data_IF_379822628620
#
_entry.id   IF_379822628620
#
_cell.length_a   1.000
_cell.length_b   1.000
_cell.length_c   1.000
_cell.angle_alpha   90.00
_cell.angle_beta   90.00
_cell.angle_gamma   90.00
#
_symmetry.space_group_name_H-M   'P 1'
#
loop_
_entity.id
_entity.type
_entity.pdbx_description
1 polymer ?
#
# COMPACT_ATOMS: atom_id res chain seq x y z
N UNK A 1 5.79 15.57 1.35
CA UNK A 1 5.82 14.22 1.55
C UNK A 1 4.84 13.44 1.18
N UNK A 2 4.29 12.46 0.77
CA UNK A 2 3.02 11.77 0.86
C UNK A 2 3.35 10.69 2.08
N UNK A 3 2.01 11.07 3.29
CA UNK A 3 2.39 10.29 4.63
C UNK A 3 2.12 8.60 3.93
N UNK A 4 2.29 7.63 4.18
CA UNK A 4 1.99 6.17 3.67
C UNK A 4 1.72 5.84 5.02
N UNK A 5 1.09 5.44 5.01
CA UNK A 5 0.42 4.49 6.34
C UNK A 5 0.23 3.37 6.82
N UNK A 6 0.77 2.39 7.37
CA UNK A 6 0.75 1.01 7.38
C UNK A 6 -0.96 1.39 7.72
N UNK A 7 -1.02 0.25 6.85
CA UNK A 7 -2.46 -0.75 6.35
C UNK A 7 -2.77 -1.93 6.95
N UNK A 8 -1.91 -2.69 6.36
CA UNK A 8 -2.23 -4.10 6.81
C UNK A 8 -0.86 -4.94 6.37
N UNK A 9 -0.01 -5.97 7.37
CA UNK A 9 0.45 -7.29 7.00
C UNK A 9 -0.42 -8.44 6.02
N UNK A 10 -0.61 -8.68 5.04
CA UNK A 10 -0.97 -9.64 4.30
C UNK A 10 -0.72 -10.77 4.15
N UNK A 11 -1.00 -12.44 3.78
CA UNK A 11 -0.42 -13.30 3.35
C UNK A 11 -0.85 -13.09 1.95
N UNK A 12 -0.16 -13.68 0.75
CA UNK A 12 -0.13 -13.99 -1.16
C UNK A 12 -1.70 -14.26 -0.48
N UNK A 13 -2.44 -15.17 -0.29
CA UNK A 13 -3.39 -16.10 -0.13
C UNK A 13 -4.52 -15.51 0.64
N UNK A 14 -4.34 -14.25 1.28
CA UNK A 14 -4.99 -13.42 1.65
C UNK A 14 -5.76 -11.76 0.83
N UNK A 15 -7.01 -12.04 0.73
CA UNK A 15 -7.23 -10.80 -0.15
C UNK A 15 -7.14 -9.47 0.74
N UNK A 16 -6.93 -8.47 -0.29
CA UNK A 16 -6.94 -6.89 0.40
C UNK A 16 -7.84 -6.41 -0.61
N UNK A 17 -9.03 -5.55 -0.71
CA UNK A 17 -9.13 -4.05 -1.17
C UNK A 17 -9.32 -3.35 -0.97
N UNK A 18 -8.78 -2.06 -1.59
CA UNK A 18 -8.57 -0.95 -1.48
C UNK A 18 -9.76 0.15 -2.28
N UNK A 19 -10.85 0.75 -1.74
CA UNK A 19 -12.38 1.18 -2.56
C UNK A 19 -12.69 -0.18 -3.18
N UNK A 20 -13.00 -0.65 -2.11
CA UNK A 20 -13.74 -2.17 -2.57
C UNK A 20 -12.78 -3.37 -4.02
N UNK A 21 -11.78 -2.16 -4.74
CA UNK A 21 -11.11 -3.21 -5.69
C UNK A 21 -10.21 -3.80 -4.94
N UNK A 22 -9.95 -5.17 -5.43
CA UNK A 22 -8.94 -6.95 -4.81
C UNK A 22 -7.72 -6.21 -5.46
N UNK A 23 -6.49 -5.90 -5.20
CA UNK A 23 -5.47 -5.55 -5.36
C UNK A 23 -4.70 -6.67 -6.09
N UNK A 24 -5.09 -7.91 -5.68
CA UNK A 24 -4.50 -9.03 -6.04
C UNK A 24 -4.80 -9.47 -7.97
N UNK A 25 -6.44 -8.48 -8.45
CA UNK A 25 -7.08 -8.91 -9.57
C UNK A 25 -6.74 -8.15 -11.08
N UNK A 26 -5.61 -7.30 -10.47
CA UNK A 26 -4.73 -6.14 -11.18
C UNK A 26 -3.56 -6.41 -11.36
N UNK A 27 -2.87 -5.71 -12.69
CA UNK A 27 -1.49 -6.12 -12.55
C UNK A 27 -1.15 -4.72 -11.83
N UNK A 28 0.27 -4.74 -10.99
CA UNK A 28 1.03 -3.86 -10.35
C UNK A 28 1.53 -2.85 -11.23
N UNK A 29 1.25 -2.00 -11.88
CA UNK A 29 2.71 -0.79 -12.07
C UNK A 29 3.27 -0.19 -11.16
N UNK A 30 4.84 -0.90 -11.15
CA UNK A 30 5.69 0.04 -10.31
C UNK A 30 5.96 1.44 -11.06
N UNK A 31 5.66 2.43 -9.96
CA UNK A 31 5.83 3.73 -10.20
C UNK A 31 7.03 4.19 -9.75
N UNK A 32 7.36 4.07 -8.26
CA UNK A 32 8.79 4.22 -7.45
C UNK A 32 9.34 3.10 -6.90
N UNK A 33 10.32 2.74 -7.12
CA UNK A 33 11.22 1.60 -6.54
C UNK A 33 11.89 2.43 -4.77
N UNK A 34 11.62 3.30 -4.11
CA UNK A 34 12.29 3.47 -3.15
C UNK A 34 11.79 4.83 -2.48
N UNK A 35 10.30 4.19 -1.47
CA UNK A 35 9.41 4.73 -0.94
C UNK A 35 9.83 4.62 0.59
N UNK A 36 10.36 5.24 1.38
CA UNK A 36 10.36 4.97 2.97
C UNK A 36 8.94 5.48 2.92
N UNK A 37 8.74 4.48 4.24
CA UNK A 37 7.49 4.35 5.29
C UNK A 37 8.06 3.23 6.10
N UNK A 38 7.03 4.23 6.83
CA UNK A 38 7.09 3.38 8.72
C UNK A 38 6.68 1.80 9.09
N UNK A 39 7.10 0.71 9.52
CA UNK A 39 6.75 -0.39 9.89
C UNK A 39 6.19 -0.55 11.11
N UNK A 40 4.79 -1.06 11.09
CA UNK A 40 4.34 -1.04 12.45
C UNK A 40 4.56 -1.86 13.75
N UNK A 41 6.06 -2.21 13.71
CA UNK A 41 6.92 -2.56 15.12
C UNK A 41 8.07 -1.87 15.36
N UNK A 42 7.93 -0.93 16.23
CA UNK A 42 8.50 0.29 16.59
C UNK A 42 9.10 1.26 15.54
N UNK A 43 8.49 1.36 14.58
CA UNK A 43 8.40 2.57 14.15
C UNK A 43 10.01 2.85 12.75
N UNK A 44 10.73 1.16 13.06
CA UNK A 44 11.47 0.93 11.91
C UNK A 44 11.18 1.58 10.64
N UNK A 45 12.06 2.12 10.06
CA UNK A 45 11.69 2.74 8.56
C UNK A 45 11.81 1.64 7.28
N UNK A 46 11.19 1.20 6.22
CA UNK A 46 11.63 0.41 5.47
C UNK A 46 11.20 0.76 3.98
N UNK A 47 12.07 0.50 3.23
CA UNK A 47 12.13 1.29 1.84
C UNK A 47 11.21 0.06 0.88
N UNK A 48 9.75 0.34 0.48
CA UNK A 48 9.16 -0.44 -0.43
C UNK A 48 8.96 0.60 -1.78
N UNK A 49 8.25 -0.27 -2.70
CA UNK A 49 8.28 0.27 -4.00
C UNK A 49 6.61 0.78 -4.22
N UNK A 50 6.31 1.69 -4.64
CA UNK A 50 4.93 2.27 -4.61
C UNK A 50 4.87 1.30 -6.33
N UNK A 51 2.97 0.97 -6.13
CA UNK A 51 2.61 0.60 -7.16
C UNK A 51 1.39 1.30 -7.20
N UNK A 52 1.19 1.25 -8.79
CA UNK A 52 -0.43 2.05 -9.47
C UNK A 52 -0.92 0.51 -10.02
N UNK A 53 -2.93 0.79 -9.69
CA UNK A 53 -3.59 -0.69 -10.31
C UNK A 53 -4.44 0.16 -10.97
N UNK A 54 -5.24 -0.10 -12.34
CA UNK A 54 -6.05 0.29 -12.78
C UNK A 54 -7.36 -0.53 -12.58
N UNK A 55 -8.61 0.03 -12.15
CA UNK A 55 -9.59 -1.01 -11.79
C UNK A 55 -10.60 0.08 -11.97
N UNK A 56 -11.79 -0.16 -11.86
CA UNK A 56 -13.20 -0.06 -12.27
C UNK A 56 -13.25 1.44 -13.10
N UNK A 57 -12.65 1.92 -13.77
CA UNK A 57 -12.66 3.00 -14.32
C UNK A 57 -11.60 4.03 -12.89
N UNK A 58 -10.94 3.99 -11.70
CA UNK A 58 -10.36 4.45 -11.13
C UNK A 58 -8.53 4.31 -11.12
N UNK A 59 -8.09 4.74 -10.72
CA UNK A 59 -6.51 4.79 -10.41
C UNK A 59 -5.97 4.70 -9.27
N UNK A 60 -5.27 3.26 -8.31
CA UNK A 60 -5.36 3.60 -6.95
C UNK A 60 -3.67 3.27 -6.95
N UNK A 61 -3.20 3.90 -5.69
CA UNK A 61 -1.78 4.06 -5.57
C UNK A 61 -1.78 3.33 -4.48
N UNK A 62 -1.00 2.78 -4.03
CA UNK A 62 -0.42 2.01 -2.75
C UNK A 62 1.47 1.52 -2.78
N UNK A 63 1.67 1.45 -1.53
CA UNK A 63 3.27 1.35 -1.35
C UNK A 63 2.64 -0.23 -0.74
N UNK A 64 4.18 -1.17 -1.49
CA UNK A 64 3.62 -2.64 -0.69
C UNK A 64 5.51 -3.34 -0.54
N UNK A 65 5.58 -4.44 0.24
CA UNK A 65 7.13 -4.72 0.13
C UNK A 65 6.49 -5.89 0.88
N UNK A 66 7.63 -6.99 1.04
CA UNK A 66 7.43 -8.06 1.56
C UNK A 66 8.27 -8.49 3.13
N UNK A 67 7.89 -8.40 4.24
CA UNK A 67 8.57 -8.69 5.59
C UNK A 67 9.29 -9.90 5.35
N UNK A 68 10.38 -9.65 6.33
CA UNK A 68 11.04 -11.48 6.68
C UNK A 68 10.13 -12.45 7.14
N UNK A 69 9.04 -12.10 7.37
CA UNK A 69 8.24 -13.33 7.47
C UNK A 69 6.99 -13.60 5.99
N UNK A 70 7.50 -13.08 5.25
CA UNK A 70 6.93 -13.67 4.16
C UNK A 70 5.74 -13.23 4.43
N UNK A 71 5.13 -11.90 4.71
CA UNK A 71 3.82 -10.99 4.55
C UNK A 71 4.28 -9.69 4.29
N UNK A 72 3.10 -9.38 3.33
CA UNK A 72 3.39 -8.33 2.00
C UNK A 72 2.72 -6.91 3.15
N UNK A 73 3.62 -5.91 3.35
CA UNK A 73 3.45 -4.95 4.14
C UNK A 73 2.44 -3.86 2.91
N UNK A 74 1.19 -3.40 3.48
CA UNK A 74 0.29 -2.99 2.73
C UNK A 74 0.60 -1.42 3.17
N UNK A 75 0.74 -0.35 2.51
CA UNK A 75 0.98 1.07 2.62
C UNK A 75 -0.35 2.45 1.73
N UNK A 76 -1.25 2.76 2.49
CA UNK A 76 -2.24 3.79 1.96
C UNK A 76 -1.32 4.92 2.05
N UNK A 77 -2.31 6.28 1.23
CA UNK A 77 -1.79 7.16 1.31
C UNK A 77 -2.89 8.02 2.38
N UNK A 78 -2.18 8.51 3.55
CA UNK A 78 -3.03 9.20 4.60
C UNK A 78 -3.90 10.10 3.49
N UNK A 79 -4.35 9.97 3.34
CA UNK A 79 -5.62 11.21 2.69
C UNK A 79 -6.25 11.32 3.95
N UNK A 80 -5.49 12.84 4.28
CA UNK A 80 -6.24 13.68 4.91
C UNK A 80 -7.06 14.68 4.43
N UNK A 81 -7.73 13.84 3.54
CA UNK A 81 -8.87 15.13 2.39
C UNK A 81 -10.20 13.88 2.63
N UNK A 82 -10.92 13.94 3.83
CA UNK A 82 -11.89 13.96 3.82
C UNK A 82 -12.61 14.02 5.57
N UNK A 83 -13.56 15.03 6.34
CA UNK A 83 -13.56 16.27 5.67
C UNK A 83 -13.78 16.77 7.15
N UNK A 84 -13.79 18.14 7.29
CA UNK A 84 -14.12 19.33 8.38
C UNK A 84 -15.51 19.62 7.91
N UNK A 85 -16.50 19.44 8.33
CA UNK A 85 -17.80 20.04 8.65
C UNK A 85 -18.56 19.29 9.69
#
# INVERSE_FOLDING_TARGET
MAQWKFAKAINENEEFKIEGINIWNHYWHCVDKKVEVIGPDRGNPYYFKEYQIDGNGKTINFVAGEFADYQVGIYLKDDLSDTKL
#
